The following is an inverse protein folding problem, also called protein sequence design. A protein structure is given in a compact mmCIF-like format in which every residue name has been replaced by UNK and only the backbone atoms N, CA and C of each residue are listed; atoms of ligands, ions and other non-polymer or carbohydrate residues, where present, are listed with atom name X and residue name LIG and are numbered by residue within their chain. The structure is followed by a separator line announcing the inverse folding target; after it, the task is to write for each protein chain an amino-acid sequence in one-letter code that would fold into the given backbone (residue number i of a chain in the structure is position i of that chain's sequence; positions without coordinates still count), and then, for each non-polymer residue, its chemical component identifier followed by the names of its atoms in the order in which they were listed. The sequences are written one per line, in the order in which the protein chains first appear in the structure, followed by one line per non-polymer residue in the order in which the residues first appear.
data_IF_458648851075
#
_entry.id   IF_458648851075
#
_cell.length_a   1.000
_cell.length_b   1.000
_cell.length_c   1.000
_cell.angle_alpha   90.00
_cell.angle_beta   90.00
_cell.angle_gamma   90.00
#
_symmetry.space_group_name_H-M   'P 1'
#
loop_
_entity.id
_entity.type
_entity.pdbx_description
1 polymer ?
#
# COMPACT_ATOMS: atom_id res chain seq x y z
N UNK A 1 10.20 10.91 37.32
CA UNK A 1 10.41 9.13 37.04
C UNK A 1 11.62 9.31 35.68
N UNK A 2 12.64 7.94 36.89
CA UNK A 2 13.75 8.16 36.06
C UNK A 2 13.54 7.71 34.52
N UNK A 3 14.80 7.97 33.67
CA UNK A 3 14.63 7.47 32.44
C UNK A 3 14.72 5.95 32.08
N UNK A 4 15.26 5.31 33.15
CA UNK A 4 15.09 3.84 33.09
C UNK A 4 14.15 3.15 33.18
N UNK A 5 13.27 4.15 34.29
CA UNK A 5 11.72 3.37 34.54
C UNK A 5 10.61 3.76 32.89
N UNK A 6 11.25 5.07 32.37
CA UNK A 6 10.46 5.53 31.25
C UNK A 6 10.98 4.45 30.29
N UNK A 7 11.72 4.05 30.21
CA UNK A 7 12.44 3.30 29.42
C UNK A 7 11.65 1.47 29.24
N UNK A 8 11.45 0.77 30.67
CA UNK A 8 10.85 -0.11 31.05
C UNK A 8 9.80 -0.03 30.76
N UNK A 9 8.96 1.11 30.90
CA UNK A 9 7.84 1.04 30.65
C UNK A 9 7.21 1.46 28.94
N UNK A 10 8.21 1.61 28.19
CA UNK A 10 7.78 1.50 26.82
C UNK A 10 7.99 0.26 26.50
N UNK A 11 8.91 -0.11 26.96
CA UNK A 11 9.03 -1.76 26.62
C UNK A 11 7.95 -2.54 26.60
N UNK A 12 7.63 -2.28 28.05
CA UNK A 12 6.28 -2.92 28.44
C UNK A 12 5.37 -2.89 28.00
N UNK A 13 4.92 -1.59 27.63
CA UNK A 13 3.52 -0.95 27.05
C UNK A 13 3.36 -1.47 25.51
N UNK A 14 4.93 -1.57 24.86
CA UNK A 14 5.15 -2.36 23.18
C UNK A 14 4.55 -3.64 23.33
N UNK A 15 5.41 -4.48 24.29
CA UNK A 15 4.95 -6.03 24.45
C UNK A 15 3.73 -5.78 25.18
N UNK A 16 2.63 -5.27 26.12
CA UNK A 16 1.24 -5.29 26.62
C UNK A 16 0.15 -4.81 25.75
N UNK A 17 0.85 -3.65 24.76
CA UNK A 17 -0.01 -3.60 23.47
C UNK A 17 -0.04 -4.78 22.58
N UNK A 18 1.27 -5.79 21.86
CA UNK A 18 0.93 -6.40 21.29
C UNK A 18 0.24 -7.81 21.90
N UNK A 19 0.21 -7.93 23.49
CA UNK A 19 -0.58 -8.64 24.58
C UNK A 19 -2.23 -8.66 24.33
N UNK A 20 -2.53 -7.27 24.63
CA UNK A 20 -3.92 -7.09 24.56
C UNK A 20 -4.54 -7.25 23.13
N UNK A 21 -3.18 -6.97 22.18
CA UNK A 21 -4.02 -7.61 21.07
C UNK A 21 -3.79 -9.05 20.63
N UNK A 22 -3.63 -9.52 21.64
CA UNK A 22 -3.90 -10.80 21.71
C UNK A 22 -4.68 -11.31 22.49
N UNK A 23 -5.23 -10.65 23.55
CA UNK A 23 -6.28 -11.33 24.46
C UNK A 23 -7.74 -10.74 24.31
N UNK A 24 -7.52 -9.36 22.91
CA UNK A 24 -9.19 -8.84 22.79
C UNK A 24 -9.84 -9.91 21.04
N UNK A 25 -8.46 -11.08 20.76
CA UNK A 25 -9.07 -12.06 20.06
C UNK A 25 -10.38 -13.50 20.88
N UNK A 26 -9.86 -13.42 22.30
CA UNK A 26 -10.82 -14.36 22.73
C UNK A 26 -11.99 -13.86 23.43
N UNK A 27 -11.93 -12.59 23.54
CA UNK A 27 -13.30 -11.63 23.84
C UNK A 27 -14.09 -11.70 22.82
N UNK A 28 -14.19 -11.88 21.30
CA UNK A 28 -15.02 -11.56 20.26
C UNK A 28 -15.14 -12.82 19.93
N UNK A 29 -14.51 -13.95 20.34
CA UNK A 29 -15.44 -15.58 19.81
C UNK A 29 -16.87 -15.42 20.21
N UNK A 30 -17.17 -14.32 21.02
CA UNK A 30 -18.13 -15.08 22.30
C UNK A 30 -19.49 -13.83 22.18
N UNK A 31 -19.98 -12.91 21.26
CA UNK A 31 -21.02 -12.33 21.16
C UNK A 31 -21.41 -12.22 19.80
N UNK A 32 -22.35 -12.20 19.24
CA UNK A 32 -23.04 -12.10 18.27
C UNK A 32 -24.19 -10.83 18.66
N UNK A 33 -24.30 -9.82 17.79
CA UNK A 33 -25.41 -9.05 17.61
C UNK A 33 -25.08 -7.82 17.18
N UNK A 34 -25.07 -7.23 16.24
CA UNK A 34 -26.53 -6.06 15.54
C UNK A 34 -25.61 -5.78 14.21
N UNK A 35 -27.20 -5.75 13.49
CA UNK A 35 -27.21 -5.70 11.96
C UNK A 35 -27.66 -4.84 11.46
N UNK A 36 -27.73 -3.56 11.36
CA UNK A 36 -28.84 -2.27 11.42
C UNK A 36 -27.69 -1.30 10.36
N UNK A 37 -26.77 -0.78 10.81
CA UNK A 37 -25.94 0.56 10.41
C UNK A 37 -25.10 0.16 8.91
N UNK A 38 -25.41 -0.68 8.08
CA UNK A 38 -24.95 -0.63 6.82
C UNK A 38 -25.23 -0.36 5.67
N UNK A 39 -27.07 -0.49 5.92
CA UNK A 39 -27.51 -0.21 4.85
C UNK A 39 -28.05 1.51 4.68
N UNK A 40 -28.03 2.28 5.17
CA UNK A 40 -27.83 4.11 5.22
C UNK A 40 -26.46 4.47 4.64
N UNK A 41 -25.37 3.82 4.56
CA UNK A 41 -24.00 4.56 4.18
C UNK A 41 -23.97 3.86 2.59
N UNK A 42 -24.45 3.09 2.42
CA UNK A 42 -24.68 2.87 0.23
C UNK A 42 -25.55 2.96 -0.15
N UNK A 43 -26.34 3.96 0.27
CA UNK A 43 -28.17 4.76 -0.08
C UNK A 43 -27.12 6.39 -0.28
N UNK A 44 -26.56 6.70 0.26
CA UNK A 44 -25.54 7.94 0.34
C UNK A 44 -24.86 8.29 -0.65
N UNK A 45 -23.48 7.06 -1.08
CA UNK A 45 -22.97 6.67 -2.44
C UNK A 45 -23.43 6.97 -3.35
N UNK A 46 -24.47 5.94 -3.83
CA UNK A 46 -25.38 6.15 -5.02
C UNK A 46 -26.19 7.27 -5.48
N UNK A 47 -26.62 8.02 -3.98
CA UNK A 47 -27.19 9.27 -4.59
C UNK A 47 -26.30 10.77 -4.96
N UNK A 48 -24.77 10.32 -4.33
CA UNK A 48 -24.29 11.25 -4.33
C UNK A 48 -23.49 11.17 -6.25
N UNK A 49 -22.81 9.37 -6.58
CA UNK A 49 -22.93 9.59 -7.95
C UNK A 49 -24.14 9.61 -9.25
N UNK A 50 -25.29 9.73 -8.56
CA UNK A 50 -26.36 10.08 -9.62
C UNK A 50 -26.39 11.51 -9.31
N UNK A 51 -25.95 12.31 -8.37
CA UNK A 51 -25.94 13.79 -8.56
C UNK A 51 -24.90 14.49 -9.62
N UNK A 52 -23.82 13.56 -9.61
CA UNK A 52 -22.76 14.08 -10.55
C UNK A 52 -22.49 13.68 -11.87
N UNK A 53 -23.59 12.79 -12.51
CA UNK A 53 -23.91 11.99 -13.52
C UNK A 53 -25.08 13.17 -14.02
N UNK A 54 -26.25 13.48 -13.30
CA UNK A 54 -27.31 15.16 -13.59
C UNK A 54 -26.32 16.21 -14.09
N UNK A 55 -25.32 16.65 -13.19
CA UNK A 55 -24.54 17.72 -13.81
C UNK A 55 -23.63 17.56 -15.08
N UNK A 56 -23.30 16.52 -15.35
CA UNK A 56 -22.73 16.75 -16.82
C UNK A 56 -23.44 16.44 -17.70
N UNK A 57 -24.89 16.61 -17.71
CA UNK A 57 -25.73 16.20 -18.97
C UNK A 57 -26.73 17.80 -19.20
N UNK A 58 -25.65 18.98 -18.66
CA UNK A 58 -26.93 19.87 -19.74
C UNK A 58 -25.86 21.23 -20.30
N UNK A 59 -26.19 20.78 -21.32
CA UNK A 59 -25.99 22.32 -22.59
C UNK A 59 -26.87 21.48 -23.59
N UNK A 60 -27.13 22.57 -24.71
CA UNK A 60 -28.49 22.46 -25.13
C UNK A 60 -28.54 21.67 -26.56
N UNK A 61 -29.16 21.41 -26.61
CA UNK A 61 -29.22 20.49 -28.52
C UNK A 61 -29.63 21.52 -29.47
N UNK A 62 -28.83 21.47 -31.09
CA UNK A 62 -29.74 21.95 -31.77
C UNK A 62 -29.03 21.36 -33.04
N UNK A 63 -30.00 20.96 -33.64
CA UNK A 63 -30.20 20.61 -35.33
C UNK A 63 -29.16 19.36 -36.04
N UNK A 64 -30.36 18.37 -36.88
CA UNK A 64 -30.79 17.58 -37.66
C UNK A 64 -29.48 17.64 -39.11
N UNK A 65 -29.33 16.83 -39.50
CA UNK A 65 -28.10 15.95 -40.61
C UNK A 65 -27.98 16.83 -42.16
N UNK A 66 -26.86 16.20 -42.30
CA UNK A 66 -26.40 15.92 -43.70
C UNK A 66 -25.53 15.11 -44.22
N UNK A 67 -26.12 13.62 -44.97
CA UNK A 67 -25.12 13.03 -45.51
C UNK A 67 -24.16 13.12 -46.42
N UNK A 68 -23.01 13.23 -46.46
CA UNK A 68 -22.28 12.79 -47.66
C UNK A 68 -21.03 12.42 -47.48
N UNK A 69 -20.83 11.35 -48.23
CA UNK A 69 -19.60 10.24 -48.19
C UNK A 69 -18.22 10.91 -48.90
N UNK A 70 -17.20 10.49 -48.67
CA UNK A 70 -16.18 10.78 -49.38
C UNK A 70 -14.71 9.99 -47.99
N UNK A 71 -14.20 9.57 -49.09
CA UNK A 71 -12.88 8.38 -48.24
C UNK A 71 -11.48 9.59 -48.26
N UNK A 72 -11.36 9.10 -46.78
CA UNK A 72 -9.84 9.20 -45.97
C UNK A 72 -10.13 7.99 -44.76
N UNK A 73 -8.65 7.32 -44.94
CA UNK A 73 -7.64 6.94 -44.32
C UNK A 73 -8.07 6.26 -42.87
N UNK A 74 -8.26 5.02 -42.99
CA UNK A 74 -8.70 4.25 -41.89
C UNK A 74 -7.45 4.94 -39.93
N UNK A 75 -8.00 6.40 -39.70
CA UNK A 75 -6.86 6.66 -38.53
C UNK A 75 -7.71 5.37 -37.44
N UNK A 76 -7.22 4.52 -36.70
CA UNK A 76 -7.27 3.75 -35.78
C UNK A 76 -8.23 4.36 -34.71
N UNK A 77 -9.22 4.26 -34.85
CA UNK A 77 -10.29 4.40 -34.03
C UNK A 77 -10.11 4.89 -32.73
N UNK A 78 -9.49 5.97 -32.19
CA UNK A 78 -9.55 6.16 -30.68
C UNK A 78 -10.08 5.66 -29.48
N UNK A 79 -9.81 4.77 -28.69
CA UNK A 79 -10.70 4.04 -28.29
C UNK A 79 -11.83 4.53 -27.10
N UNK A 80 -12.81 4.30 -27.37
CA UNK A 80 -13.67 4.91 -26.45
C UNK A 80 -13.53 5.64 -24.80
N UNK A 81 -13.08 6.93 -24.35
CA UNK A 81 -12.72 7.45 -23.50
C UNK A 81 -13.13 6.58 -22.32
N UNK A 82 -14.07 6.11 -22.30
CA UNK A 82 -14.93 5.24 -21.04
C UNK A 82 -14.13 3.89 -21.16
N UNK A 83 -13.65 3.67 -21.74
CA UNK A 83 -12.90 2.06 -21.29
C UNK A 83 -11.22 2.45 -20.72
N UNK A 84 -10.97 3.81 -20.85
CA UNK A 84 -9.71 4.20 -20.42
C UNK A 84 -10.16 4.54 -18.92
N UNK A 85 -11.22 5.31 -18.91
CA UNK A 85 -12.02 5.23 -17.25
C UNK A 85 -12.39 4.46 -16.37
N UNK A 86 -13.05 3.26 -17.18
CA UNK A 86 -13.11 1.65 -16.22
C UNK A 86 -11.90 1.19 -15.85
N UNK A 87 -10.89 1.25 -17.06
CA UNK A 87 -9.43 0.46 -16.58
C UNK A 87 -8.71 1.24 -15.61
N UNK A 88 -8.94 2.72 -15.41
CA UNK A 88 -8.53 3.51 -14.15
C UNK A 88 -8.92 3.03 -13.06
N UNK A 89 -10.19 3.26 -12.96
CA UNK A 89 -11.52 2.90 -12.06
C UNK A 89 -10.91 1.72 -11.49
N UNK A 90 -10.74 0.09 -12.09
CA UNK A 90 -11.13 -1.11 -12.04
C UNK A 90 -8.98 -1.12 -10.76
N UNK A 91 -8.47 -0.32 -11.72
CA UNK A 91 -6.89 -0.44 -11.41
C UNK A 91 -6.64 0.42 -9.62
N UNK A 92 -7.55 1.16 -9.69
CA UNK A 92 -7.12 2.17 -8.22
C UNK A 92 -8.31 1.28 -6.90
N UNK A 93 -9.34 0.59 -7.81
CA UNK A 93 -10.40 -0.52 -6.87
C UNK A 93 -9.50 -1.79 -6.11
N UNK A 94 -8.98 -2.10 -6.98
CA UNK A 94 -7.91 -3.86 -6.81
C UNK A 94 -6.84 -3.00 -5.92
N UNK A 95 -6.17 -1.83 -6.17
CA UNK A 95 -5.23 -1.55 -5.15
C UNK A 95 -5.71 -0.86 -4.07
N UNK A 96 -6.90 -0.59 -3.84
CA UNK A 96 -7.68 -0.11 -2.50
C UNK A 96 -7.71 -1.19 -1.72
N UNK A 97 -8.48 -2.53 -2.59
CA UNK A 97 -8.51 -3.76 -2.15
C UNK A 97 -7.51 -4.19 -1.28
N UNK A 98 -6.59 -4.58 -2.29
CA UNK A 98 -5.32 -5.03 -1.81
C UNK A 98 -4.69 -4.28 -0.06
N UNK A 99 -4.83 -2.76 -0.58
CA UNK A 99 -4.39 -1.92 0.75
C UNK A 99 -5.32 -1.91 1.87
N UNK A 100 -6.53 -2.87 2.15
CA UNK A 100 -7.45 -3.12 2.83
C UNK A 100 -6.94 -3.91 3.48
N UNK A 101 -6.72 -5.08 2.97
CA UNK A 101 -5.91 -6.45 3.21
C UNK A 101 -5.06 -6.50 4.41
N UNK A 102 -4.14 -5.48 4.30
CA UNK A 102 -3.16 -5.16 4.76
C UNK A 102 -3.13 -4.85 6.48
N UNK A 103 -4.46 -4.83 6.60
CA UNK A 103 -5.24 -4.70 8.42
C UNK A 103 -5.33 -5.79 9.02
N UNK A 104 -5.41 -7.06 8.30
CA UNK A 104 -5.24 -8.23 8.79
C UNK A 104 -4.60 -8.57 9.50
N UNK A 105 -5.29 -9.03 11.05
CA UNK A 105 -4.35 -9.49 12.28
C UNK A 105 -3.65 -10.44 12.04
N UNK A 106 -4.00 -11.16 11.35
CA UNK A 106 -2.61 -12.43 11.70
C UNK A 106 -1.68 -11.98 10.63
N UNK A 107 -1.63 -11.57 9.34
CA UNK A 107 -0.79 -10.50 9.05
C UNK A 107 0.38 -9.88 9.89
N UNK A 108 -0.57 -8.82 10.46
CA UNK A 108 0.18 -7.92 10.85
C UNK A 108 0.89 -8.59 12.41
N UNK A 109 0.28 -9.97 13.33
CA UNK A 109 1.31 -10.41 13.88
C UNK A 109 2.17 -11.30 13.48
N UNK A 110 1.89 -11.91 12.54
CA UNK A 110 2.89 -12.60 11.28
C UNK A 110 4.17 -11.55 11.38
N UNK A 111 4.11 -10.13 10.80
CA UNK A 111 5.19 -9.27 10.73
C UNK A 111 5.79 -9.38 11.88
N UNK A 112 5.44 -8.88 12.60
CA UNK A 112 5.89 -7.87 13.87
C UNK A 112 6.51 -9.43 14.56
N UNK A 113 6.20 -10.68 14.47
CA UNK A 113 6.97 -11.69 14.90
C UNK A 113 8.31 -11.98 13.82
N UNK A 114 8.40 -11.53 13.23
CA UNK A 114 9.33 -11.87 11.83
C UNK A 114 10.82 -10.58 12.15
N UNK A 115 10.35 -9.71 12.60
CA UNK A 115 11.34 -8.37 12.66
C UNK A 115 11.66 -8.15 14.41
N UNK A 116 13.03 -7.80 14.21
CA UNK A 116 13.80 -7.83 15.09
C UNK A 116 13.56 -6.25 15.84
N UNK A 117 12.42 -6.58 16.56
CA UNK A 117 11.96 -5.12 17.09
C UNK A 117 12.65 -4.53 18.05
N UNK A 118 12.77 -5.18 19.27
CA UNK A 118 13.77 -4.46 20.46
C UNK A 118 15.03 -3.93 20.12
N UNK A 119 15.62 -4.57 18.68
CA UNK A 119 16.98 -4.16 18.04
C UNK A 119 16.57 -2.93 17.52
N UNK A 120 15.35 -2.46 16.63
CA UNK A 120 15.29 -1.36 16.00
C UNK A 120 15.38 0.06 16.97
N UNK A 121 14.76 -0.29 18.21
CA UNK A 121 14.58 0.32 18.85
C UNK A 121 15.97 1.06 19.84
N UNK A 122 16.47 0.25 20.56
CA UNK A 122 17.97 0.07 21.00
C UNK A 122 18.90 0.69 19.79
N UNK A 123 18.82 0.65 18.84
CA UNK A 123 19.90 1.09 17.75
C UNK A 123 19.37 2.51 17.65
N UNK A 124 18.10 2.70 17.29
CA UNK A 124 17.53 4.23 17.08
C UNK A 124 17.88 4.92 18.19
N UNK A 125 17.73 4.66 19.25
CA UNK A 125 18.39 5.21 20.35
C UNK A 125 19.41 5.71 20.60
N UNK A 126 20.34 4.55 20.11
CA UNK A 126 22.15 4.84 19.95
C UNK A 126 22.46 6.20 18.78
N UNK A 127 21.77 5.98 17.82
CA UNK A 127 21.91 7.01 16.61
C UNK A 127 21.08 8.07 16.96
N UNK A 128 20.46 8.68 17.83
CA UNK A 128 19.46 10.02 18.27
C UNK A 128 20.75 11.14 18.07
N UNK A 129 21.71 11.27 18.25
CA UNK A 129 22.57 12.37 17.95
C UNK A 129 22.74 12.34 16.07
N UNK A 130 22.82 11.41 15.84
CA UNK A 130 23.07 11.77 14.12
C UNK A 130 22.25 11.98 13.53
N UNK A 131 20.78 11.93 14.08
CA UNK A 131 19.56 12.72 13.50
C UNK A 131 18.99 12.95 14.44
N UNK A 132 19.40 14.73 14.66
CA UNK A 132 19.31 15.17 15.71
C UNK A 132 17.79 15.47 15.51
N UNK A 133 17.00 16.08 14.24
CA UNK A 133 15.99 16.62 13.56
C UNK A 133 14.73 15.02 13.39
N UNK A 134 15.04 14.20 13.61
CA UNK A 134 14.36 13.14 13.74
C UNK A 134 14.29 12.56 15.07
N UNK A 135 12.64 11.88 15.84
CA UNK A 135 12.78 11.67 16.98
C UNK A 135 13.23 10.06 16.63
N UNK A 136 12.80 9.43 17.94
CA UNK A 136 12.85 7.92 18.12
C UNK A 136 12.53 6.77 16.82
N UNK A 137 10.92 7.27 16.63
CA UNK A 137 10.40 6.76 15.51
C UNK A 137 10.66 7.06 14.44
N UNK A 138 11.06 7.91 13.71
CA UNK A 138 11.40 8.42 12.89
C UNK A 138 12.81 7.49 12.06
N UNK A 139 13.63 7.30 13.47
CA UNK A 139 15.07 6.75 13.43
C UNK A 139 14.77 5.31 13.21
N UNK A 140 14.12 5.08 14.10
CA UNK A 140 12.88 3.65 13.69
C UNK A 140 12.78 2.85 12.13
N UNK A 141 11.88 4.15 11.75
CA UNK A 141 11.87 3.75 10.66
C UNK A 141 12.72 3.43 9.48
N UNK A 142 13.94 4.78 9.79
CA UNK A 142 14.83 4.37 8.86
C UNK A 142 15.55 3.13 9.21
N UNK A 143 15.75 2.63 10.57
CA UNK A 143 16.36 1.73 10.99
C UNK A 143 15.40 -0.30 10.07
N UNK A 144 14.35 0.28 9.82
CA UNK A 144 13.60 -0.71 9.25
C UNK A 144 13.80 -0.80 8.10
N UNK A 145 13.88 0.34 7.01
CA UNK A 145 14.20 0.07 6.16
C UNK A 145 15.47 -0.57 5.57
N UNK A 146 16.52 -0.16 6.44
CA UNK A 146 17.68 -0.83 6.41
C UNK A 146 17.80 -2.41 6.29
N UNK A 147 17.32 -2.90 7.15
CA UNK A 147 17.30 -4.30 7.75
C UNK A 147 16.22 -4.91 6.42
N UNK A 148 15.19 -4.26 6.08
CA UNK A 148 14.06 -4.75 5.33
C UNK A 148 14.96 -5.22 3.80
N UNK A 149 15.89 -3.84 3.89
CA UNK A 149 16.62 -4.33 2.34
C UNK A 149 17.85 -4.94 2.40
N UNK A 150 18.53 -5.12 3.79
CA UNK A 150 19.91 -5.19 3.56
C UNK A 150 19.81 -7.07 3.71
N UNK A 151 19.27 -7.51 4.88
CA UNK A 151 18.49 -8.44 5.65
C UNK A 151 17.88 -9.59 5.61
N UNK A 152 16.28 -8.61 5.49
CA UNK A 152 15.06 -9.33 5.17
C UNK A 152 14.56 -9.76 3.98
N UNK A 153 14.46 -8.70 2.98
CA UNK A 153 13.89 -9.03 1.83
C UNK A 153 14.75 -9.09 0.42
N UNK A 154 14.83 -9.73 -0.32
CA UNK A 154 15.35 -9.69 -1.47
C UNK A 154 15.06 -9.65 -2.87
N UNK A 155 15.56 -9.00 -3.68
CA UNK A 155 15.60 -8.41 -5.13
C UNK A 155 15.41 -9.86 -5.98
N UNK A 156 14.37 -10.35 -6.50
CA UNK A 156 14.00 -11.63 -7.59
C UNK A 156 14.29 -10.73 -8.76
N UNK A 157 15.53 -10.61 -8.90
CA UNK A 157 15.97 -10.69 -10.59
C UNK A 157 15.11 -11.94 -12.05
N UNK A 158 14.66 -12.19 -11.88
CA UNK A 158 13.76 -12.63 -12.75
C UNK A 158 13.12 -12.42 -14.23
N UNK A 159 13.31 -12.90 -15.57
CA UNK A 159 12.83 -12.68 -16.53
C UNK A 159 11.15 -13.17 -16.98
N UNK A 160 10.55 -12.25 -16.95
CA UNK A 160 8.94 -12.77 -16.90
C UNK A 160 8.84 -13.79 -18.06
N UNK A 161 7.96 -14.94 -18.26
CA UNK A 161 8.03 -15.99 -19.19
C UNK A 161 6.54 -15.84 -19.66
N UNK A 162 5.63 -15.87 -18.41
CA UNK A 162 4.19 -16.32 -18.91
C UNK A 162 3.30 -16.14 -17.90
N UNK A 163 1.98 -15.91 -17.94
CA UNK A 163 1.01 -16.33 -16.89
C UNK A 163 0.77 -17.40 -16.83
N UNK A 164 0.42 -18.36 -16.05
CA UNK A 164 -0.12 -19.69 -15.78
C UNK A 164 -0.97 -19.91 -14.48
N UNK A 165 -2.13 -20.48 -15.23
CA UNK A 165 -3.27 -20.80 -14.09
C UNK A 165 -2.56 -21.06 -12.68
N UNK A 166 -3.20 -20.49 -11.64
CA UNK A 166 -2.73 -21.33 -9.83
C UNK A 166 -3.06 -22.92 -9.98
N UNK A 167 -2.05 -23.71 -9.04
CA UNK A 167 -2.28 -25.07 -9.23
C UNK A 167 -3.37 -24.98 -7.60
N UNK A 168 -3.89 -26.13 -7.62
CA UNK A 168 -5.05 -26.35 -6.37
C UNK A 168 -4.68 -25.83 -4.95
N UNK A 169 -3.38 -25.84 -5.02
CA UNK A 169 -3.09 -25.47 -3.96
C UNK A 169 -2.85 -23.87 -3.44
N UNK A 170 -1.89 -23.23 -4.44
CA UNK A 170 -1.71 -21.61 -4.60
C UNK A 170 -3.44 -21.05 -4.76
N UNK A 171 -4.33 -21.50 -5.51
CA UNK A 171 -5.80 -21.64 -5.70
C UNK A 171 -6.53 -20.78 -4.44
N UNK A 172 -6.11 -22.64 -3.44
CA UNK A 172 -6.89 -22.61 -1.95
C UNK A 172 -6.14 -21.56 -0.87
N UNK A 173 -4.51 -21.12 -1.35
CA UNK A 173 -4.14 -19.99 -0.50
C UNK A 173 -4.56 -18.73 -1.40
N UNK A 174 -5.68 -18.63 -2.17
CA UNK A 174 -5.98 -17.65 -2.63
C UNK A 174 -5.27 -16.52 -3.87
N UNK A 175 -4.45 -17.46 -5.27
CA UNK A 175 -4.07 -17.12 -6.42
C UNK A 175 -5.27 -16.85 -7.67
N UNK A 176 -5.17 -15.47 -7.88
CA UNK A 176 -6.34 -15.77 -8.80
C UNK A 176 -5.41 -16.00 -10.20
N UNK A 177 -4.30 -15.79 -10.26
CA UNK A 177 -3.49 -15.95 -11.28
C UNK A 177 -1.63 -16.42 -10.89
N UNK A 178 -1.01 -16.92 -11.87
CA UNK A 178 0.18 -17.00 -11.36
C UNK A 178 1.72 -16.38 -12.34
N UNK A 179 2.23 -15.51 -12.30
CA UNK A 179 3.08 -15.34 -12.95
C UNK A 179 4.44 -16.03 -13.08
N UNK A 180 5.28 -16.85 -14.46
CA UNK A 180 6.08 -17.60 -14.15
C UNK A 180 7.43 -16.48 -14.88
N UNK A 181 8.54 -16.93 -13.64
CA UNK A 181 9.88 -16.46 -14.54
C UNK A 181 10.63 -17.04 -14.69
N UNK A 182 12.03 -16.86 -15.25
CA UNK A 182 13.20 -17.25 -14.85
C UNK A 182 14.51 -16.56 -14.20
N UNK A 183 15.13 -17.54 -13.68
CA UNK A 183 16.62 -16.18 -13.42
C UNK A 183 17.37 -15.92 -14.41
N UNK A 184 17.40 -16.85 -15.35
CA UNK A 184 17.82 -16.05 -16.60
C UNK A 184 17.33 -16.34 -17.85
N UNK A 185 18.68 -16.45 -19.25
CA UNK A 185 17.76 -16.61 -20.66
C UNK A 185 18.52 -18.31 -20.41
N UNK A 186 19.21 -18.77 -19.72
CA UNK A 186 20.13 -20.21 -19.86
C UNK A 186 19.67 -20.99 -18.51
N UNK A 187 18.75 -19.80 -17.21
CA UNK A 187 18.44 -21.18 -16.64
C UNK A 187 17.21 -21.74 -16.96
N UNK A 188 16.86 -23.10 -16.60
CA UNK A 188 15.77 -23.99 -16.89
C UNK A 188 14.87 -23.84 -15.76
N UNK A 189 15.23 -23.62 -14.82
CA UNK A 189 14.47 -23.71 -13.82
C UNK A 189 12.94 -22.07 -13.41
N UNK A 190 11.88 -22.78 -13.80
CA UNK A 190 10.74 -21.84 -13.60
C UNK A 190 10.19 -21.64 -12.09
N UNK A 191 10.30 -20.68 -11.77
CA UNK A 191 10.14 -19.66 -10.40
C UNK A 191 8.27 -19.41 -10.95
N UNK A 192 7.60 -19.91 -9.99
CA UNK A 192 6.23 -19.24 -9.96
C UNK A 192 6.10 -18.46 -8.35
N UNK A 193 5.32 -17.57 -9.05
CA UNK A 193 5.00 -16.55 -8.44
C UNK A 193 3.55 -16.53 -8.52
N UNK A 194 2.63 -16.97 -7.75
CA UNK A 194 1.16 -16.47 -7.50
C UNK A 194 1.09 -15.34 -7.11
N UNK A 195 0.04 -14.60 -7.61
CA UNK A 195 -0.44 -13.40 -7.45
C UNK A 195 -1.77 -13.59 -6.53
N UNK A 196 -1.55 -13.65 -5.73
CA UNK A 196 -2.78 -14.28 -4.39
C UNK A 196 -3.67 -12.56 -4.66
N UNK A 197 -4.63 -12.80 -4.39
CA UNK A 197 -5.98 -11.79 -4.75
C UNK A 197 -6.31 -11.57 -3.07
N UNK A 198 -5.20 -11.27 -1.94
CA UNK A 198 -5.26 -10.88 -1.14
C UNK A 198 -4.73 -10.93 0.11
N UNK A 199 -3.36 -10.47 0.20
CA UNK A 199 -2.38 -11.20 1.67
C UNK A 199 -2.09 -12.17 1.18
N UNK A 200 -0.75 -12.47 0.77
CA UNK A 200 0.12 -13.26 0.42
C UNK A 200 1.17 -13.56 1.54
N UNK A 201 0.61 -13.72 2.71
CA UNK A 201 1.67 -14.39 4.08
C UNK A 201 2.41 -15.14 3.70
N UNK A 202 2.49 -15.44 2.84
CA UNK A 202 3.69 -16.31 1.34
C UNK A 202 5.00 -14.82 1.82
N UNK A 203 4.40 -14.06 1.60
CA UNK A 203 5.82 -13.22 0.81
C UNK A 203 6.93 -12.58 2.42
N UNK A 204 5.98 -13.16 3.58
CA UNK A 204 7.05 -13.49 5.02
C UNK A 204 7.85 -14.21 4.82
N UNK A 205 7.62 -15.56 4.12
CA UNK A 205 8.29 -16.84 4.16
C UNK A 205 9.19 -16.79 2.74
N UNK A 206 8.61 -16.45 1.73
CA UNK A 206 9.54 -16.06 0.53
C UNK A 206 10.57 -15.22 1.06
N UNK A 207 10.39 -13.79 0.84
CA UNK A 207 11.58 -13.19 1.28
C UNK A 207 12.01 -12.21 0.28
N UNK A 208 11.36 -12.30 -0.88
CA UNK A 208 11.62 -12.40 -2.37
C UNK A 208 10.84 -11.50 -3.10
N UNK A 209 10.99 -10.35 -4.40
CA UNK A 209 10.43 -10.05 -5.03
C UNK A 209 10.38 -8.76 -5.75
N UNK A 210 9.63 -8.04 -6.00
CA UNK A 210 9.83 -6.50 -7.23
C UNK A 210 9.32 -5.43 -6.28
N UNK A 211 9.65 -4.28 -6.99
CA UNK A 211 8.90 -3.17 -5.81
C UNK A 211 7.41 -3.31 -5.91
N UNK A 212 6.74 -3.63 -6.61
CA UNK A 212 5.51 -4.33 -5.68
C UNK A 212 5.58 -4.94 -4.28
N UNK A 213 5.86 -6.64 -4.23
CA UNK A 213 5.79 -7.35 -3.41
C UNK A 213 7.06 -6.43 -2.05
N UNK A 214 7.94 -5.87 -2.20
CA UNK A 214 8.97 -4.74 -1.19
C UNK A 214 7.82 -3.90 -0.60
N UNK A 215 7.04 -2.75 -1.66
CA UNK A 215 6.63 -2.14 -0.94
C UNK A 215 5.77 -2.34 -0.13
N UNK A 216 4.69 -3.46 -0.72
CA UNK A 216 3.76 -3.95 0.07
C UNK A 216 3.82 -4.63 1.05
N UNK A 217 5.28 -5.35 1.26
CA UNK A 217 5.59 -6.13 2.70
C UNK A 217 5.77 -5.07 3.27
N UNK A 218 6.76 -3.96 3.10
CA UNK A 218 7.53 -3.07 3.76
C UNK A 218 6.08 -2.28 4.31
N UNK A 219 5.03 -2.13 3.99
CA UNK A 219 4.15 -1.31 4.46
C UNK A 219 3.20 -2.18 5.37
N UNK A 220 2.99 -3.26 5.60
CA UNK A 220 2.30 -4.34 6.36
C UNK A 220 3.51 -3.98 7.84
N UNK A 221 5.09 -4.32 7.58
CA UNK A 221 6.26 -3.82 8.48
C UNK A 221 5.78 -2.42 9.80
N UNK A 222 5.13 -1.88 8.82
CA UNK A 222 5.09 -0.15 9.12
C UNK A 222 3.56 -0.31 10.29
N UNK A 223 2.78 -1.46 9.66
CA UNK A 223 1.83 -0.95 10.32
C UNK A 223 1.45 -1.86 11.56
N UNK A 224 2.16 -3.24 11.64
CA UNK A 224 2.78 -4.23 12.45
C UNK A 224 3.30 -3.31 13.72
N UNK A 225 4.49 -2.48 13.39
CA UNK A 225 5.24 -1.52 14.57
C UNK A 225 4.15 -0.32 15.09
N UNK A 226 3.06 -0.14 14.46
CA UNK A 226 2.09 0.72 14.55
C UNK A 226 1.60 2.41 14.16
N UNK A 227 2.90 2.08 12.98
CA UNK A 227 2.49 3.56 12.49
C UNK A 227 1.82 3.61 11.51
N UNK A 228 1.11 4.61 11.15
CA UNK A 228 0.19 5.39 10.06
C UNK A 228 1.28 4.61 8.90
N UNK A 229 0.88 4.12 8.10
CA UNK A 229 1.10 3.97 6.63
C UNK A 229 0.48 3.88 5.42
N UNK A 230 0.49 4.62 4.26
CA UNK A 230 0.11 4.74 3.19
C UNK A 230 0.97 4.14 2.44
N UNK A 231 0.36 3.35 1.56
CA UNK A 231 0.33 2.79 0.36
C UNK A 231 0.40 3.62 -1.18
N UNK A 232 1.58 4.42 -1.42
CA UNK A 232 1.24 5.01 -2.71
C UNK A 232 1.59 4.20 -4.35
N UNK A 233 0.50 4.12 -4.94
CA UNK A 233 0.51 3.78 -6.20
C UNK A 233 1.37 5.31 -7.50
N UNK A 234 2.24 4.80 -8.15
CA UNK A 234 2.35 5.72 -8.79
C UNK A 234 2.17 5.09 -10.73
N UNK A 235 1.46 5.31 -11.64
CA UNK A 235 0.89 5.07 -12.45
C UNK A 235 2.39 4.83 -13.71
N UNK A 236 3.29 5.07 -13.91
CA UNK A 236 4.43 4.96 -14.31
C UNK A 236 5.19 3.82 -14.18
N UNK A 237 4.92 3.12 -13.55
CA UNK A 237 5.09 1.61 -13.56
C UNK A 237 6.30 1.94 -11.69
N UNK A 238 5.68 2.41 -10.81
CA UNK A 238 6.57 2.36 -9.52
C UNK A 238 5.42 2.14 -8.23
N UNK A 239 5.97 1.54 -7.04
CA UNK A 239 5.20 1.89 -5.67
C UNK A 239 6.20 1.98 -4.66
N UNK A 240 5.55 2.81 -3.72
CA UNK A 240 6.46 2.66 -2.29
C UNK A 240 5.44 3.51 -1.18
N UNK A 241 6.41 3.43 -0.21
CA UNK A 241 5.28 3.75 1.31
C UNK A 241 5.40 5.42 1.17
N UNK A 242 4.47 5.41 2.26
CA UNK A 242 4.54 7.15 3.34
C UNK A 242 4.20 6.75 4.53
N UNK A 243 5.13 6.74 5.47
CA UNK A 243 4.48 7.12 7.08
C UNK A 243 4.46 8.30 7.50
N UNK A 244 3.39 8.55 8.53
CA UNK A 244 3.50 10.29 9.25
C UNK A 244 4.29 9.54 10.53
N UNK A 245 5.04 11.14 10.13
CA UNK A 245 5.72 11.62 11.39
C UNK A 245 5.05 12.15 12.40
N UNK A 246 5.19 11.93 13.53
CA UNK A 246 3.93 12.49 14.77
C UNK A 246 5.29 13.53 15.03
N UNK A 247 6.17 13.37 14.59
CA UNK A 247 7.65 14.09 15.06
C UNK A 247 7.23 15.59 14.58
N UNK A 248 7.25 15.16 12.88
CA UNK A 248 7.32 16.37 11.77
C UNK A 248 5.92 17.17 11.34
N UNK A 249 4.69 16.21 11.64
CA UNK A 249 3.88 16.60 11.88
C UNK A 249 3.28 16.18 10.07
N UNK A 250 3.92 15.31 9.23
CA UNK A 250 3.38 14.80 7.88
C UNK A 250 3.86 13.79 7.58
N UNK A 251 3.54 13.48 6.43
CA UNK A 251 4.03 11.88 5.67
C UNK A 251 5.24 12.41 5.15
N UNK A 252 6.49 11.13 5.31
CA UNK A 252 7.41 10.82 5.05
C UNK A 252 7.65 9.66 4.02
N UNK A 253 7.88 10.02 2.83
CA UNK A 253 8.46 9.17 2.13
C UNK A 253 9.40 7.97 2.48
N UNK A 254 8.88 7.05 2.06
CA UNK A 254 10.03 6.03 2.47
C UNK A 254 9.84 4.57 1.20
N UNK A 255 11.02 4.58 0.50
CA UNK A 255 11.08 3.77 -0.21
C UNK A 255 12.11 2.55 -0.07
N UNK A 256 11.44 1.45 0.20
CA UNK A 256 11.83 0.00 0.47
C UNK A 256 13.18 -0.59 -0.40
N UNK A 257 12.77 0.00 -1.38
CA UNK A 257 13.63 -0.70 -2.80
C UNK A 257 14.84 -0.27 -2.70
N UNK A 258 14.63 1.18 -2.40
CA UNK A 258 16.30 1.81 -2.24
C UNK A 258 16.47 2.67 -0.54
N UNK A 259 16.28 1.54 0.31
CA UNK A 259 15.96 1.85 1.61
C UNK A 259 16.07 3.31 2.03
N UNK A 260 15.53 4.28 0.81
CA UNK A 260 15.51 5.38 0.96
C UNK A 260 14.33 6.65 2.13
N UNK A 261 15.01 7.35 3.02
CA UNK A 261 14.16 8.01 3.84
C UNK A 261 14.23 8.97 3.41
N UNK A 262 12.77 10.05 3.43
CA UNK A 262 12.49 11.40 3.05
C UNK A 262 12.87 11.80 1.85
N UNK A 263 12.94 11.11 0.54
CA UNK A 263 13.61 11.50 -0.35
C UNK A 263 12.56 11.40 -1.68
N UNK A 264 11.57 12.05 -1.52
CA UNK A 264 10.29 11.88 -2.47
C UNK A 264 10.52 12.97 -3.94
N UNK A 265 11.90 13.47 -3.97
CA UNK A 265 12.56 13.56 -5.46
C UNK A 265 13.66 12.72 -5.99
N UNK A 266 12.99 11.34 -5.15
CA UNK A 266 14.08 10.13 -6.14
C UNK A 266 14.18 9.60 -7.16
N UNK A 267 12.94 10.07 -7.76
CA UNK A 267 12.33 9.40 -9.17
C UNK A 267 12.19 10.44 -10.23
N UNK A 268 11.75 11.53 -9.94
CA UNK A 268 11.50 12.59 -10.46
C UNK A 268 13.02 13.43 -11.13
N UNK A 269 13.90 13.56 -10.46
CA UNK A 269 15.00 14.08 -10.29
C UNK A 269 16.25 12.92 -10.08
N UNK A 270 15.92 12.32 -9.42
CA UNK A 270 17.16 11.10 -9.44
C UNK A 270 17.12 10.52 -10.34
N UNK A 271 16.15 9.79 -10.69
CA UNK A 271 15.76 8.94 -12.00
C UNK A 271 15.25 9.40 -13.28
N UNK A 272 15.24 10.78 -13.21
CA UNK A 272 14.74 11.53 -14.17
C UNK A 272 13.28 11.15 -14.97
N UNK A 273 12.29 10.07 -14.08
CA UNK A 273 11.17 9.77 -14.37
C UNK A 273 10.37 10.76 -14.61
N UNK A 274 9.74 10.74 -15.97
CA UNK A 274 8.37 11.39 -16.00
C UNK A 274 7.13 10.97 -15.73
N UNK A 275 7.02 11.36 -14.10
CA UNK A 275 5.54 10.78 -13.41
C UNK A 275 4.23 11.49 -13.70
N UNK A 276 3.22 10.79 -13.55
CA UNK A 276 2.22 10.83 -14.10
C UNK A 276 1.12 11.53 -12.93
N UNK A 277 0.62 10.15 -12.42
CA UNK A 277 -0.48 10.01 -11.44
C UNK A 277 0.42 9.49 -10.39
N UNK A 278 0.07 10.04 -8.94
CA UNK A 278 0.44 9.09 -7.60
C UNK A 278 -0.68 8.99 -6.83
N UNK A 279 -1.07 8.04 -6.37
CA UNK A 279 -1.89 8.15 -5.46
C UNK A 279 -1.99 7.23 -4.39
N UNK A 280 -2.48 7.66 -3.59
CA UNK A 280 -1.77 7.31 -1.67
C UNK A 280 -3.18 6.71 -1.27
N UNK A 281 -2.81 5.49 -1.23
CA UNK A 281 -4.01 4.56 -0.31
C UNK A 281 -3.61 4.14 1.32
N UNK A 282 -4.55 4.10 1.94
CA UNK A 282 -4.56 3.92 3.33
C UNK A 282 -5.69 2.84 3.79
N UNK A 283 -5.99 2.22 4.69
CA UNK A 283 -6.71 1.41 5.37
C UNK A 283 -7.18 2.02 7.01
N UNK A 284 -8.56 2.10 7.89
CA UNK A 284 -8.90 2.53 8.82
C UNK A 284 -7.77 2.37 9.45
N UNK A 285 -7.39 3.06 10.48
CA UNK A 285 -6.50 3.42 11.44
C UNK A 285 -7.50 2.99 12.87
N UNK A 286 -7.38 2.42 13.57
CA UNK A 286 -8.48 1.59 14.44
C UNK A 286 -8.83 2.46 15.75
N UNK A 287 -7.85 3.58 16.26
CA UNK A 287 -7.55 4.47 17.44
C UNK A 287 -7.02 5.46 16.86
N UNK A 288 -7.64 6.69 16.39
CA UNK A 288 -7.59 8.18 16.83
C UNK A 288 -8.79 8.94 16.61
N UNK A 289 -9.39 9.51 17.65
CA UNK A 289 -11.01 10.26 17.74
C UNK A 289 -10.45 11.69 17.39
N UNK A 290 -9.26 11.84 16.72
CA UNK A 290 -9.24 13.43 16.43
C UNK A 290 -9.29 13.30 14.62
N UNK A 291 -9.28 12.73 13.64
CA UNK A 291 -8.82 12.42 12.33
C UNK A 291 -10.11 12.13 11.54
N UNK A 292 -10.99 13.09 11.89
CA UNK A 292 -12.20 12.80 10.41
C UNK A 292 -11.96 13.55 9.73
N UNK A 293 -11.01 14.20 9.06
CA UNK A 293 -10.30 14.76 8.21
C UNK A 293 -9.50 13.96 7.08
N UNK A 294 -9.30 12.94 7.23
CA UNK A 294 -7.95 11.88 6.74
C UNK A 294 -8.97 11.02 5.90
N UNK A 295 -10.51 10.60 6.39
CA UNK A 295 -11.16 9.47 6.53
C UNK A 295 -11.64 9.55 5.13
N UNK A 296 -10.86 9.94 4.01
CA UNK A 296 -11.15 9.47 2.37
C UNK A 296 -10.25 8.68 1.88
N UNK A 297 -10.99 7.07 1.26
CA UNK A 297 -9.76 6.39 0.78
C UNK A 297 -9.28 7.04 -0.15
N UNK A 298 -9.38 7.86 -0.77
CA UNK A 298 -8.47 8.28 -1.92
C UNK A 298 -7.63 9.82 -1.44
N UNK A 299 -6.67 9.76 -1.40
CA UNK A 299 -5.74 11.11 -1.77
C UNK A 299 -5.18 11.37 -2.40
N UNK A 300 -5.33 12.35 -3.43
CA UNK A 300 -5.02 13.01 -4.54
C UNK A 300 -3.90 13.60 -4.29
N UNK A 301 -2.62 13.31 -4.23
CA UNK A 301 -1.39 13.71 -3.95
C UNK A 301 -0.90 14.41 -5.17
N UNK A 302 -1.60 16.05 -5.24
CA UNK A 302 -1.10 17.32 -6.21
C UNK A 302 0.66 17.08 -6.32
N UNK A 303 1.17 16.72 -7.49
CA UNK A 303 2.46 16.78 -7.77
C UNK A 303 3.55 18.19 -7.07
N UNK A 304 2.48 18.73 -6.71
CA UNK A 304 3.59 20.46 -6.34
C UNK A 304 3.80 19.52 -4.31
N UNK A 305 3.14 18.47 -4.17
CA UNK A 305 3.62 18.25 -2.87
C UNK A 305 5.04 17.06 -2.62
N UNK A 306 5.30 16.99 -4.05
CA UNK A 306 6.57 16.16 -4.21
C UNK A 306 7.91 17.10 -4.68
N UNK A 307 7.67 18.43 -4.78
CA UNK A 307 8.48 19.58 -5.10
C UNK A 307 9.28 20.17 -3.86
#
# INVERSE_FOLDING_TARGET
MDKEAQRELAKHLAAQFASIRRQSTSAASSTSASTTANAANDANISELASRLGKLMTQTPATSSPVQSQTGANSFESVPDPSIYEQDFVNTYTKVNESVKQMEDRELLDLASDSMPISQFFEEAEAMAAEHPEDSIDDTVIRRLLHWFKNDFFKWGKTIFIAGAAPTPQEQADGAGMVETYRCSQSCIEVTRFPRYGGVPKILFETRRGRCGEWAHTFTVCCRALGYKARYIHDTTDHVWTEVWSEHKKRWIHCDSCEAAYDQPLLYSTGWGKTLSYCVAFSGKFPHTHLDAHDATPFCLLPLRTLT
#
